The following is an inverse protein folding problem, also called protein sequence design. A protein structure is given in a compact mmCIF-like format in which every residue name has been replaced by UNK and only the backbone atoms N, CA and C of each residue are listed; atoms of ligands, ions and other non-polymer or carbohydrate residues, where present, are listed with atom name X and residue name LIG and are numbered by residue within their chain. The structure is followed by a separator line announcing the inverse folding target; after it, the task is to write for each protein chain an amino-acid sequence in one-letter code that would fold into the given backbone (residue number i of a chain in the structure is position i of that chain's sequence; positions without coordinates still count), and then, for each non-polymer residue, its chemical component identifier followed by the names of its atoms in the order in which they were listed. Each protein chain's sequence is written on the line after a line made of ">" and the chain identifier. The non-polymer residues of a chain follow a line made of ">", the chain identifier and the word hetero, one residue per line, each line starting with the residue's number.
data_IF_433973985740
#
_entry.id   IF_433973985740
#
_cell.length_a   1.000
_cell.length_b   1.000
_cell.length_c   1.000
_cell.angle_alpha   90.00
_cell.angle_beta   90.00
_cell.angle_gamma   90.00
#
_symmetry.space_group_name_H-M   'P 1'
#
loop_
_entity.id
_entity.type
_entity.pdbx_description
1 polymer ?
#
# COMPACT_ATOMS: atom_id res chain seq x y z
N UNK A 1 10.42 -9.58 -2.04
CA UNK A 1 10.75 -10.56 -2.88
C UNK A 1 12.02 -11.05 -2.18
N UNK A 2 12.45 -10.96 -1.32
CA UNK A 2 13.57 -11.69 -0.52
C UNK A 2 13.06 -13.27 0.03
N UNK A 3 14.34 -14.24 0.24
CA UNK A 3 13.44 -15.79 0.28
C UNK A 3 12.98 -15.96 2.03
N UNK A 4 13.11 -15.17 2.81
CA UNK A 4 13.25 -14.70 4.16
C UNK A 4 11.82 -13.91 4.11
N UNK A 5 11.29 -13.32 2.86
CA UNK A 5 9.99 -12.43 3.10
C UNK A 5 9.05 -13.07 2.03
N UNK A 6 8.97 -13.11 0.92
CA UNK A 6 7.66 -13.37 0.10
C UNK A 6 8.38 -14.16 -0.40
N UNK A 7 9.74 -14.62 -1.06
CA UNK A 7 10.33 -15.67 -1.82
C UNK A 7 9.98 -15.45 -3.07
N UNK A 8 9.78 -14.37 -3.92
CA UNK A 8 9.41 -14.42 -5.17
C UNK A 8 10.75 -13.95 -6.00
N UNK A 9 11.23 -15.37 -6.92
CA UNK A 9 11.78 -15.12 -8.07
C UNK A 9 11.54 -13.65 -9.17
N UNK A 10 10.40 -13.63 -9.64
CA UNK A 10 9.88 -12.26 -10.56
C UNK A 10 9.12 -11.05 -9.89
N UNK A 11 9.38 -10.17 -10.42
CA UNK A 11 8.23 -8.94 -10.16
C UNK A 11 8.09 -8.04 -11.28
N UNK A 12 6.76 -7.66 -11.71
CA UNK A 12 6.29 -7.37 -12.82
C UNK A 12 7.33 -8.06 -14.23
N UNK A 13 7.23 -9.32 -14.23
CA UNK A 13 7.84 -9.51 -15.88
C UNK A 13 9.04 -9.57 -15.82
N UNK A 14 9.95 -9.38 -14.72
CA UNK A 14 11.28 -9.19 -14.43
C UNK A 14 11.86 -10.62 -13.40
N UNK A 15 12.95 -10.86 -13.41
CA UNK A 15 13.63 -11.25 -12.08
C UNK A 15 13.68 -10.42 -10.95
N UNK A 16 13.44 -10.52 -9.82
CA UNK A 16 13.78 -9.98 -8.68
C UNK A 16 14.81 -9.33 -8.59
N UNK A 17 15.24 -8.47 -7.73
CA UNK A 17 16.63 -7.75 -7.37
C UNK A 17 17.33 -8.88 -7.01
N UNK A 18 17.07 -9.42 -5.62
CA UNK A 18 17.84 -10.59 -5.23
C UNK A 18 18.20 -11.81 -6.15
N UNK A 19 17.55 -12.09 -7.10
CA UNK A 19 18.50 -13.16 -8.02
C UNK A 19 18.99 -12.52 -8.91
N UNK A 20 18.78 -11.13 -9.31
CA UNK A 20 19.82 -10.64 -10.48
C UNK A 20 20.82 -9.91 -9.55
N UNK A 21 21.10 -9.43 -8.50
CA UNK A 21 22.80 -8.75 -7.69
C UNK A 21 22.62 -9.38 -6.71
N UNK A 22 21.69 -10.75 -5.99
CA UNK A 22 21.90 -11.27 -4.85
C UNK A 22 21.30 -10.35 -3.80
N UNK A 23 21.21 -11.21 -2.60
CA UNK A 23 20.38 -11.00 -1.23
C UNK A 23 21.21 -9.57 -0.79
N UNK A 24 22.46 -9.84 -0.29
CA UNK A 24 23.09 -8.50 0.51
C UNK A 24 22.83 -7.23 -0.61
N UNK A 25 22.75 -7.44 -1.79
CA UNK A 25 22.78 -6.30 -2.05
C UNK A 25 21.27 -5.41 -3.07
N UNK A 26 20.22 -6.46 -2.78
CA UNK A 26 19.05 -5.86 -2.64
C UNK A 26 18.62 -5.36 -1.62
N UNK A 27 19.19 -6.00 -0.26
CA UNK A 27 18.77 -5.48 1.14
C UNK A 27 19.28 -3.80 1.07
N UNK A 28 20.74 -3.97 0.51
CA UNK A 28 21.19 -2.85 0.91
C UNK A 28 20.63 -1.35 -0.42
N UNK A 29 20.17 -1.86 -1.62
CA UNK A 29 19.70 -1.20 -2.42
C UNK A 29 18.18 -0.43 -1.94
N UNK A 30 17.20 -1.34 -0.69
CA UNK A 30 16.06 -1.09 -0.03
C UNK A 30 16.35 -0.22 0.91
N UNK A 31 17.79 -0.28 1.63
CA UNK A 31 17.76 0.54 2.90
C UNK A 31 18.32 1.90 2.64
N UNK A 32 19.37 1.53 1.30
CA UNK A 32 19.74 3.19 0.78
C UNK A 32 18.22 3.84 -0.16
N UNK A 33 17.45 2.96 -0.70
CA UNK A 33 16.12 4.07 -1.17
C UNK A 33 15.21 5.12 -0.17
N UNK A 34 15.41 4.60 1.05
CA UNK A 34 14.20 4.42 2.57
C UNK A 34 15.35 5.61 2.87
N UNK A 35 16.59 5.47 2.83
CA UNK A 35 17.42 6.76 3.94
C UNK A 35 17.44 7.56 2.80
N UNK A 36 17.50 7.79 1.30
CA UNK A 36 17.03 8.92 0.54
C UNK A 36 15.75 9.43 0.28
N UNK A 37 14.85 8.40 0.81
CA UNK A 37 13.69 9.72 0.96
C UNK A 37 13.73 10.16 2.18
N UNK A 38 14.56 10.04 3.10
CA UNK A 38 14.75 11.04 4.18
C UNK A 38 15.45 12.56 3.73
N UNK A 39 16.89 12.00 3.12
CA UNK A 39 17.59 12.99 2.62
C UNK A 39 16.62 13.84 1.89
N UNK A 40 15.93 13.67 0.41
CA UNK A 40 15.05 14.33 -0.46
C UNK A 40 13.88 15.45 0.91
N UNK A 41 13.61 14.53 1.58
CA UNK A 41 12.21 15.56 2.72
C UNK A 41 13.09 16.44 3.72
N UNK A 42 14.38 16.36 4.08
CA UNK A 42 14.74 17.62 4.78
C UNK A 42 15.79 18.22 3.98
N UNK A 43 15.88 18.08 2.64
CA UNK A 43 16.59 18.81 1.65
C UNK A 43 15.73 20.14 1.55
N UNK A 44 16.56 21.53 1.47
CA UNK A 44 16.38 22.94 1.68
C UNK A 44 16.22 23.15 0.63
N UNK A 45 16.52 22.39 -0.65
CA UNK A 45 16.48 22.59 -2.00
C UNK A 45 15.04 22.55 -2.70
N UNK A 46 14.31 21.75 -1.69
CA UNK A 46 12.47 20.83 -1.68
C UNK A 46 11.74 21.64 -0.99
N UNK A 47 12.06 21.34 0.03
CA UNK A 47 11.04 21.47 1.46
C UNK A 47 12.36 22.62 2.14
N UNK A 48 11.33 24.22 2.09
CA UNK A 48 11.73 25.44 2.97
C UNK A 48 11.42 25.29 4.38
N UNK A 49 10.22 24.88 4.55
CA UNK A 49 9.62 25.41 5.63
C UNK A 49 10.05 24.25 6.80
N UNK A 50 10.77 24.49 8.12
CA UNK A 50 11.53 24.01 8.78
C UNK A 50 10.37 22.48 9.45
N UNK A 51 9.33 23.24 10.02
CA UNK A 51 7.86 22.11 10.70
C UNK A 51 7.57 21.46 9.72
N UNK A 52 7.10 21.93 7.92
CA UNK A 52 6.97 20.43 7.45
C UNK A 52 8.01 19.86 7.31
N UNK A 53 9.36 20.02 7.40
CA UNK A 53 10.09 18.96 6.74
C UNK A 53 10.35 17.57 8.37
N UNK A 54 9.80 18.17 9.31
CA UNK A 54 9.82 17.71 10.44
C UNK A 54 8.45 16.72 10.82
N UNK A 55 7.29 17.49 10.52
CA UNK A 55 6.15 17.14 10.19
C UNK A 55 6.32 15.56 8.80
N UNK A 56 6.74 15.82 8.10
CA UNK A 56 6.84 14.91 6.98
C UNK A 56 7.89 13.45 7.32
N UNK A 57 9.16 14.16 7.80
CA UNK A 57 10.04 12.82 8.28
C UNK A 57 9.33 12.49 9.32
N UNK A 58 8.58 12.82 10.32
CA UNK A 58 8.02 11.85 11.20
C UNK A 58 7.13 11.00 10.90
N UNK A 59 6.09 11.28 9.57
CA UNK A 59 5.11 10.92 9.06
C UNK A 59 5.60 9.71 7.80
N UNK A 60 7.16 10.09 7.45
CA UNK A 60 7.14 8.61 6.91
C UNK A 60 7.80 7.91 7.82
N UNK A 61 8.43 8.40 8.47
CA UNK A 61 9.23 7.66 9.61
C UNK A 61 8.16 6.27 10.26
N UNK A 62 6.74 7.11 10.42
CA UNK A 62 5.92 6.34 11.46
C UNK A 62 5.04 5.35 10.58
N UNK A 63 5.08 5.85 8.94
CA UNK A 63 4.16 5.02 8.48
C UNK A 63 5.30 4.14 7.70
N UNK A 64 6.63 4.08 7.67
CA UNK A 64 7.88 2.47 7.09
C UNK A 64 8.20 1.92 8.42
N UNK A 65 7.76 2.20 9.57
CA UNK A 65 8.81 1.83 10.69
C UNK A 65 7.39 0.99 11.21
N UNK A 66 7.78 0.21 12.94
CA UNK A 66 6.76 -0.66 13.28
C UNK A 66 5.31 -0.74 13.09
N UNK A 67 5.55 0.69 13.47
CA UNK A 67 3.42 1.15 13.32
C UNK A 67 3.09 1.11 12.14
N UNK A 68 4.03 0.93 10.98
CA UNK A 68 3.38 1.01 9.72
C UNK A 68 4.13 -0.88 8.58
N UNK A 69 4.85 -0.21 7.63
CA UNK A 69 5.29 -1.35 6.62
C UNK A 69 5.94 -2.02 7.47
N UNK A 70 7.09 -1.85 8.45
CA UNK A 70 7.49 -3.27 8.82
C UNK A 70 6.35 -4.29 9.76
N UNK A 71 6.03 -3.17 10.57
CA UNK A 71 4.93 -4.14 11.20
C UNK A 71 3.98 -4.46 10.51
N UNK A 72 3.53 -3.85 9.67
CA UNK A 72 2.42 -4.77 8.39
C UNK A 72 3.13 -6.05 7.71
N UNK A 73 4.40 -6.35 7.63
CA UNK A 73 4.86 -7.04 6.78
C UNK A 73 5.13 -7.95 8.24
N UNK A 74 5.95 -7.95 9.58
CA UNK A 74 5.61 -8.83 10.62
C UNK A 74 4.24 -9.57 10.56
N UNK A 75 3.44 -8.44 10.53
CA UNK A 75 1.77 -9.59 10.37
C UNK A 75 1.21 -10.21 9.56
N UNK A 76 1.99 -9.68 8.47
CA UNK A 76 1.63 -10.58 7.41
C UNK A 76 2.37 -12.67 7.80
N UNK A 77 3.72 -12.07 7.56
CA UNK A 77 4.45 -13.21 7.87
C UNK A 77 3.47 -14.46 9.11
N UNK A 78 3.50 -13.23 10.42
CA UNK A 78 2.61 -13.80 11.63
C UNK A 78 1.66 -14.80 11.40
N UNK A 79 1.03 -13.97 10.05
CA UNK A 79 -1.07 -14.56 9.92
C UNK A 79 -0.79 -15.93 8.99
N UNK A 80 0.52 -15.79 8.36
CA UNK A 80 0.76 -17.56 7.31
C UNK A 80 -0.19 -18.53 8.13
N UNK A 81 -1.26 -19.24 7.59
CA UNK A 81 -1.47 -20.64 7.78
C UNK A 81 -2.19 -20.41 9.34
N UNK A 82 -2.68 -18.92 9.90
CA UNK A 82 -3.22 -18.87 10.54
C UNK A 82 -5.19 -18.75 10.27
N UNK A 83 -6.43 -18.78 11.39
CA UNK A 83 -7.10 -18.24 10.86
C UNK A 83 -7.22 -16.88 11.44
N UNK A 84 -7.30 -15.92 11.59
CA UNK A 84 -7.54 -14.59 11.67
C UNK A 84 -8.51 -14.06 11.53
N UNK A 85 -9.16 -13.01 12.23
CA UNK A 85 -10.40 -12.01 11.95
C UNK A 85 -10.58 -10.91 10.74
N UNK A 86 -11.40 -10.88 10.44
CA UNK A 86 -11.55 -9.73 8.73
C UNK A 86 -10.94 -8.27 9.43
N UNK A 87 -11.12 -7.82 10.84
CA UNK A 87 -10.55 -7.03 11.55
C UNK A 87 -9.03 -6.85 11.53
N UNK A 88 -8.28 -7.94 11.84
CA UNK A 88 -6.73 -8.05 11.97
C UNK A 88 -6.26 -7.92 10.79
N UNK A 89 -6.99 -8.78 9.35
CA UNK A 89 -6.72 -8.78 8.50
C UNK A 89 -6.56 -7.42 7.40
N UNK A 90 -7.47 -6.14 8.06
CA UNK A 90 -7.65 -4.97 7.56
C UNK A 90 -6.52 -4.11 8.04
N UNK A 91 -5.84 -4.73 9.33
CA UNK A 91 -5.18 -3.68 10.18
C UNK A 91 -3.66 -4.00 9.70
N UNK A 92 -3.55 -5.61 9.58
CA UNK A 92 -2.16 -5.59 8.95
C UNK A 92 -2.21 -5.69 7.62
N UNK A 93 -3.37 -5.22 6.53
CA UNK A 93 -3.32 -4.69 5.34
C UNK A 93 -3.11 -3.49 5.24
N UNK A 94 -3.56 -2.12 6.23
CA UNK A 94 -3.54 -0.71 6.41
C UNK A 94 -2.20 -0.72 6.87
N UNK A 95 -1.62 -1.50 7.87
CA UNK A 95 -0.06 -0.90 7.71
C UNK A 95 1.16 -1.52 7.14
N UNK A 96 1.19 -2.60 6.62
CA UNK A 96 1.71 -3.08 5.15
C UNK A 96 1.83 -2.30 3.32
N UNK A 97 0.38 -2.03 3.69
CA UNK A 97 0.44 -1.17 1.98
C UNK A 97 -0.66 -0.07 2.66
N UNK A 98 -1.08 0.43 3.27
CA UNK A 98 -1.95 1.20 3.27
C UNK A 98 -0.97 2.86 3.55
N UNK A 99 -0.45 2.61 4.87
CA UNK A 99 0.48 3.71 5.33
C UNK A 99 1.38 4.40 4.68
N UNK A 100 1.95 3.96 3.80
CA UNK A 100 2.86 4.55 2.72
C UNK A 100 1.70 5.20 1.74
N UNK A 101 0.65 4.59 0.90
CA UNK A 101 -0.67 5.11 0.15
C UNK A 101 -1.13 6.80 1.18
N UNK A 102 -1.06 6.29 2.36
CA UNK A 102 -1.86 7.44 3.62
C UNK A 102 -0.84 8.56 3.69
N UNK A 103 0.80 8.32 3.47
CA UNK A 103 1.83 8.98 3.86
C UNK A 103 1.80 9.99 2.77
N UNK A 104 1.61 9.50 1.25
CA UNK A 104 1.26 10.45 -0.50
C UNK A 104 0.31 11.23 0.23
N UNK A 105 -0.85 10.69 0.63
CA UNK A 105 -1.98 11.80 0.44
C UNK A 105 -1.41 13.27 1.62
N UNK A 106 -1.29 12.39 2.74
CA UNK A 106 -0.77 13.36 4.05
C UNK A 106 0.11 14.83 4.13
N UNK A 107 1.47 14.48 3.11
CA UNK A 107 2.08 14.77 2.87
C UNK A 107 1.68 16.20 1.93
N UNK A 108 0.91 16.17 1.10
CA UNK A 108 -0.13 17.05 0.37
C UNK A 108 -0.50 18.21 1.31
N UNK A 109 -1.02 17.58 2.41
CA UNK A 109 -1.98 18.55 3.27
C UNK A 109 -0.40 19.39 4.25
N UNK A 110 0.53 18.48 5.02
CA UNK A 110 1.38 19.43 5.48
C UNK A 110 2.45 20.35 4.38
N UNK A 111 2.71 19.60 3.16
CA UNK A 111 3.46 20.74 2.29
C UNK A 111 2.35 22.09 2.22
N UNK A 112 1.21 21.85 2.15
CA UNK A 112 -0.23 23.19 1.58
C UNK A 112 -0.07 23.78 2.99
N UNK A 113 0.35 23.23 4.00
CA UNK A 113 0.14 24.08 5.68
C UNK A 113 -1.65 24.02 5.49
N UNK A 114 -2.39 23.19 5.11
CA UNK A 114 -3.67 22.58 5.67
C UNK A 114 -3.77 21.36 6.61
N UNK A 115 -3.26 22.10 7.64
CA UNK A 115 -3.67 21.01 9.04
C UNK A 115 -4.91 20.21 9.12
N UNK A 116 -6.26 20.94 9.03
CA UNK A 116 -7.38 20.55 9.08
C UNK A 116 -7.55 19.33 7.96
N UNK A 117 -7.02 18.96 6.73
CA UNK A 117 -6.76 18.26 6.12
C UNK A 117 -6.18 16.95 6.26
N UNK A 118 -5.14 17.08 7.14
CA UNK A 118 -4.17 16.36 6.84
C UNK A 118 -5.18 14.91 7.31
N UNK A 119 -5.21 14.75 8.72
CA UNK A 119 -6.64 13.68 9.45
C UNK A 119 -7.50 12.97 8.49
N UNK A 120 -8.00 13.84 7.27
CA UNK A 120 -8.96 13.92 6.27
C UNK A 120 -7.93 12.80 5.35
N UNK A 121 -7.36 13.49 4.62
CA UNK A 121 -6.38 13.09 3.33
C UNK A 121 -5.65 11.51 4.39
N UNK A 122 -5.05 11.83 5.38
CA UNK A 122 -4.65 10.28 5.65
C UNK A 122 -5.61 9.24 5.66
N UNK A 123 -6.64 9.29 6.25
CA UNK A 123 -7.71 8.06 5.82
C UNK A 123 -8.04 7.60 4.64
N UNK A 124 -8.33 9.17 3.87
CA UNK A 124 -8.31 8.42 2.66
C UNK A 124 -7.37 7.77 1.76
N UNK A 125 -6.16 7.82 2.47
CA UNK A 125 -5.17 7.07 1.53
C UNK A 125 -4.80 5.72 2.08
N UNK A 126 -5.52 5.76 3.47
CA UNK A 126 -5.55 4.10 4.36
C UNK A 126 -6.55 3.39 3.38
N UNK A 127 -7.48 4.01 3.58
CA UNK A 127 -8.77 3.46 2.45
C UNK A 127 -8.71 2.98 0.80
N UNK A 128 -8.13 3.61 0.01
CA UNK A 128 -7.05 3.45 -0.76
C UNK A 128 -6.57 2.29 -1.18
N UNK A 129 -5.32 2.28 0.37
CA UNK A 129 -4.48 1.21 -0.03
C UNK A 129 -5.34 0.12 0.44
N UNK A 130 -6.24 -0.23 1.14
CA UNK A 130 -7.08 -1.14 1.95
C UNK A 130 -7.87 -1.77 0.29
N UNK A 131 -8.83 -0.60 -0.94
CA UNK A 131 -9.13 -1.29 -2.20
C UNK A 131 -7.83 -1.73 -2.60
N UNK A 132 -6.60 -0.80 -3.10
CA UNK A 132 -5.52 -1.71 -3.98
C UNK A 132 -5.06 -3.27 -3.17
N UNK A 133 -5.13 -3.58 -1.54
CA UNK A 133 -5.02 -4.87 -1.43
C UNK A 133 -6.01 -5.57 -1.98
N UNK A 134 -7.22 -5.61 -1.90
CA UNK A 134 -7.77 -6.38 -2.20
C UNK A 134 -8.14 -6.35 -3.52
N UNK A 135 -8.11 -5.72 -4.29
CA UNK A 135 -8.15 -5.84 -5.85
C UNK A 135 -6.98 -6.69 -6.43
N UNK A 136 -5.65 -6.67 -5.68
CA UNK A 136 -4.60 -7.27 -5.80
C UNK A 136 -4.71 -8.67 -5.23
N UNK A 137 -5.37 -8.88 -4.81
CA UNK A 137 -5.68 -10.35 -3.73
C UNK A 137 -6.83 -11.06 -4.87
N UNK A 138 -7.68 -10.30 -5.57
CA UNK A 138 -8.66 -10.82 -6.33
C UNK A 138 -8.26 -10.85 -7.90
N UNK A 139 -7.01 -9.95 -8.38
CA UNK A 139 -5.91 -10.61 -9.24
C UNK A 139 -5.16 -11.85 -9.02
N UNK A 140 -4.65 -12.08 -7.65
CA UNK A 140 -3.97 -13.20 -7.46
C UNK A 140 -4.94 -14.72 -7.92
N UNK A 141 -6.57 -14.22 -7.56
CA UNK A 141 -7.05 -15.48 -7.99
C UNK A 141 -7.87 -15.84 -8.85
N UNK A 142 -8.33 -14.87 -9.49
CA UNK A 142 -8.76 -14.73 -11.14
C UNK A 142 -7.61 -14.39 -12.42
N UNK A 143 -6.44 -13.41 -12.18
CA UNK A 143 -5.95 -12.44 -12.94
C UNK A 143 -4.92 -13.82 -13.98
N UNK A 144 -4.46 -13.42 -15.35
CA UNK A 144 -4.01 -14.32 -16.42
C UNK A 144 -2.61 -14.25 -15.78
N UNK A 145 -1.63 -15.03 -15.48
CA UNK A 145 -0.22 -15.38 -15.27
C UNK A 145 0.37 -14.61 -16.34
N UNK A 146 0.15 -14.53 -17.54
CA UNK A 146 0.87 -13.99 -18.89
C UNK A 146 0.99 -12.10 -18.50
N UNK A 147 -0.57 -11.71 -18.01
CA UNK A 147 -0.71 -9.85 -18.02
C UNK A 147 -0.16 -9.78 -16.92
N UNK A 148 -0.28 -10.53 -15.72
CA UNK A 148 0.36 -10.29 -14.48
C UNK A 148 1.60 -9.98 -14.17
N UNK A 149 2.68 -11.39 -15.13
CA UNK A 149 4.07 -11.52 -14.83
C UNK A 149 4.54 -12.17 -13.57
N UNK A 150 3.95 -12.50 -12.78
CA UNK A 150 3.80 -13.66 -11.91
C UNK A 150 3.21 -14.81 -12.23
N UNK A 151 3.30 -15.95 -11.39
CA UNK A 151 2.53 -16.78 -11.03
C UNK A 151 1.50 -16.57 -10.28
N UNK A 152 -0.09 -17.22 -10.41
CA UNK A 152 -1.22 -16.99 -9.76
C UNK A 152 -1.35 -17.57 -8.86
N UNK A 153 -2.39 -16.94 -7.86
CA UNK A 153 -2.44 -18.43 -6.94
C UNK A 153 -1.35 -18.68 -6.16
N UNK A 154 -0.71 -17.32 -5.95
CA UNK A 154 0.63 -17.54 -4.33
C UNK A 154 0.25 -17.30 -3.22
N UNK A 155 -0.63 -16.50 -3.19
CA UNK A 155 -1.52 -16.57 -1.59
C UNK A 155 -1.88 -17.75 -0.85
N UNK A 156 -2.60 -18.20 -1.66
CA UNK A 156 -3.36 -19.70 -1.50
C UNK A 156 -1.95 -20.58 -1.15
N UNK A 157 -1.07 -20.82 -2.31
CA UNK A 157 0.17 -21.97 -1.73
C UNK A 157 0.74 -21.24 -0.61
N UNK A 158 1.25 -20.07 -0.43
CA UNK A 158 1.92 -19.60 0.86
C UNK A 158 0.88 -19.84 2.14
N UNK A 159 -0.73 -20.02 1.95
CA UNK A 159 -1.57 -19.74 2.88
C UNK A 159 -1.79 -18.74 3.35
N UNK A 160 -1.47 -17.42 2.66
CA UNK A 160 -2.02 -15.91 3.35
C UNK A 160 -3.09 -15.86 4.02
N UNK A 161 -2.97 -14.56 4.97
CA UNK A 161 -4.48 -14.27 4.91
C UNK A 161 -5.25 -13.42 4.58
N UNK A 162 -5.99 -13.53 3.41
CA UNK A 162 -6.27 -12.31 2.70
C UNK A 162 -7.52 -12.14 3.08
N UNK A 163 -8.46 -11.43 2.70
CA UNK A 163 -9.62 -10.97 2.81
C UNK A 163 -10.79 -11.90 1.68
N UNK A 164 -10.03 -12.24 0.98
CA UNK A 164 -10.86 -13.10 0.11
C UNK A 164 -11.14 -14.55 0.69
N UNK A 165 -10.11 -14.96 1.78
CA UNK A 165 -9.97 -16.18 2.12
C UNK A 165 -11.06 -16.03 3.58
N UNK A 166 -10.71 -15.15 4.11
CA UNK A 166 -11.51 -14.97 5.17
C UNK A 166 -13.59 -14.55 4.92
N UNK A 167 -13.98 -13.89 3.38
CA UNK A 167 -15.16 -13.55 3.25
C UNK A 167 -15.65 -14.46 1.87
N UNK A 168 -14.74 -14.85 1.13
CA UNK A 168 -15.05 -15.82 0.22
C UNK A 168 -14.97 -13.93 -1.08
N UNK A 169 -14.65 -14.70 -2.33
CA UNK A 169 -14.80 -13.66 -3.27
C UNK A 169 -15.81 -13.19 -3.82
N UNK A 170 -17.11 -13.29 -3.94
CA UNK A 170 -18.14 -12.50 -4.10
C UNK A 170 -18.28 -11.64 -3.15
N UNK A 171 -18.02 -11.70 -1.82
CA UNK A 171 -18.55 -10.56 -0.74
C UNK A 171 -17.18 -9.76 -0.86
N UNK A 172 -15.74 -10.20 -1.15
CA UNK A 172 -14.41 -9.57 -1.01
C UNK A 172 -14.84 -8.54 -2.37
N UNK A 173 -15.34 -8.86 -3.03
CA UNK A 173 -15.49 -7.77 -4.69
C UNK A 173 -16.85 -6.89 -4.33
N UNK A 174 -17.71 -7.66 -3.89
CA UNK A 174 -19.02 -6.39 -2.84
C UNK A 174 -18.50 -5.09 -2.20
N UNK A 175 -17.32 -5.34 -1.02
CA UNK A 175 -16.74 -4.98 -0.28
C UNK A 175 -15.85 -3.82 -1.01
N UNK A 176 -15.13 -4.04 -2.26
CA UNK A 176 -14.05 -3.43 -2.95
C UNK A 176 -15.23 -2.14 -3.56
N UNK A 177 -16.17 -2.47 -4.18
CA UNK A 177 -17.03 -1.71 -4.87
C UNK A 177 -17.87 -0.93 -3.82
N UNK A 178 -18.33 -1.10 -2.56
CA UNK A 178 -18.51 -0.28 -1.48
C UNK A 178 -17.40 1.03 -0.81
N UNK A 179 -16.19 0.33 -0.64
CA UNK A 179 -15.11 1.27 -0.48
C UNK A 179 -14.80 1.96 -1.62
N UNK A 180 -14.70 1.91 -2.58
CA UNK A 180 -14.72 2.63 -3.61
C UNK A 180 -15.51 4.13 -3.68
N UNK A 181 -17.24 3.32 -3.62
CA UNK A 181 -17.87 4.59 -3.70
C UNK A 181 -17.54 5.23 -2.65
N UNK A 182 -17.30 4.98 -1.40
CA UNK A 182 -17.67 5.11 -0.21
C UNK A 182 -15.98 6.69 -0.48
N UNK A 183 -15.12 5.96 -0.58
CA UNK A 183 -13.91 7.26 -0.93
C UNK A 183 -14.29 8.12 -1.99
N UNK A 184 -14.84 7.57 -3.17
CA UNK A 184 -15.64 8.65 -4.00
C UNK A 184 -16.39 9.71 -3.81
N UNK A 185 -17.56 9.03 -2.83
CA UNK A 185 -18.18 10.10 -2.22
C UNK A 185 -17.94 11.53 -1.37
N UNK A 186 -16.63 10.68 -0.57
CA UNK A 186 -15.86 11.50 0.60
C UNK A 186 -15.21 12.77 -0.50
N UNK A 187 -14.31 12.33 -1.07
CA UNK A 187 -13.29 13.43 -2.32
C UNK A 187 -14.18 13.93 -2.65
N UNK A 188 -15.54 13.77 -3.34
CA UNK A 188 -16.72 14.59 -4.38
C UNK A 188 -17.59 15.78 -2.85
N UNK A 189 -17.98 15.15 -1.85
CA UNK A 189 -18.50 15.91 -1.08
C UNK A 189 -17.13 16.94 -0.74
N UNK A 190 -15.88 17.10 -0.35
CA UNK A 190 -15.20 17.55 -0.21
C UNK A 190 -14.42 18.35 -1.01
N UNK A 191 -14.29 17.97 -2.45
CA UNK A 191 -13.33 18.74 -2.72
C UNK A 191 -14.02 18.95 -4.74
N UNK A 192 -15.36 18.41 -4.66
CA UNK A 192 -16.03 18.86 -5.71
C UNK A 192 -15.22 18.01 -7.44
N UNK A 193 -15.40 18.91 -8.42
CA UNK A 193 -14.55 18.28 -9.74
C UNK A 193 -13.12 18.55 -9.16
N UNK A 194 -12.39 18.33 -8.67
CA UNK A 194 -11.16 18.92 -7.86
C UNK A 194 -10.45 17.47 -7.66
N UNK A 195 -11.33 16.81 -7.13
CA UNK A 195 -11.34 15.27 -7.24
C UNK A 195 -10.63 14.40 -8.21
N UNK A 196 -11.40 14.88 -9.25
CA UNK A 196 -11.93 14.12 -10.74
C UNK A 196 -10.40 12.90 -10.87
N UNK A 197 -9.16 13.63 -11.04
CA UNK A 197 -7.85 12.62 -10.98
C UNK A 197 -8.24 11.70 -10.07
N UNK A 198 -8.30 12.21 -9.04
CA UNK A 198 -8.17 10.92 -7.47
C UNK A 198 -9.20 9.94 -7.89
N UNK A 199 -10.32 10.35 -7.76
CA UNK A 199 -11.79 9.53 -8.08
C UNK A 199 -11.28 8.40 -9.42
N UNK A 200 -10.31 8.87 -10.49
CA UNK A 200 -10.50 8.51 -11.83
C UNK A 200 -9.37 6.96 -11.13
N UNK A 201 -8.52 7.52 -10.33
CA UNK A 201 -7.46 6.59 -9.99
C UNK A 201 -7.96 5.65 -8.94
N UNK A 202 -8.76 5.75 -8.21
CA UNK A 202 -9.94 4.65 -7.63
C UNK A 202 -10.63 3.65 -8.71
N UNK A 203 -11.12 4.57 -9.27
CA UNK A 203 -11.77 3.66 -10.52
C UNK A 203 -10.76 2.59 -11.20
N UNK A 204 -9.82 3.15 -11.79
CA UNK A 204 -8.82 2.51 -12.38
C UNK A 204 -8.28 1.25 -11.33
N UNK A 205 -8.12 1.55 -10.21
CA UNK A 205 -8.03 0.44 -9.08
C UNK A 205 -9.31 -0.87 -9.15
N UNK A 206 -10.02 -0.68 -9.37
CA UNK A 206 -11.35 -1.48 -9.42
C UNK A 206 -11.46 -2.15 -11.06
N UNK A 207 -10.77 -1.77 -11.75
CA UNK A 207 -10.81 -2.04 -13.47
C UNK A 207 -9.55 -2.83 -13.93
N UNK A 208 -8.77 -2.79 -13.19
CA UNK A 208 -6.95 -3.01 -13.50
C UNK A 208 -7.18 -4.36 -13.71
N UNK A 209 -7.03 -4.98 -14.65
CA UNK A 209 -6.53 -6.48 -15.06
C UNK A 209 -5.06 -6.63 -15.08
N UNK A 210 -4.08 -6.21 -14.44
CA UNK A 210 -2.44 -6.85 -14.55
C UNK A 210 -2.23 -6.08 -13.33
#
# INVERSE_FOLDING_TARGET
>A
DLPSMDDDDFRRGKKSTHKVFGESTAILAGNSLLTLAFEILTSNKIISNPKSKSDLVYALASSSGYTGIAGGQFLDLKFEKLKVSKDSIVDMQNKKTGELISFCLESVAILAGKETKRKFLKKIGLDIGLLFQITDDLLDVFGDTKKIGKPTRGDKKKGKATIIKNLGVNKAIEFSYQLADGITEKLKNRYGTRADSLVDSVNFLLRRDH
#
